data_IF_067260740202
#
_entry.id   IF_067260740202
#
_cell.length_a   1.000
_cell.length_b   1.000
_cell.length_c   1.000
_cell.angle_alpha   90.00
_cell.angle_beta   90.00
_cell.angle_gamma   90.00
#
_symmetry.space_group_name_H-M   'P 1'
#
loop_
_entity.id
_entity.type
_entity.pdbx_description
1 polymer ?
#
# COMPACT_ATOMS: atom_id res chain seq x y z
N UNK A 1 16.07 25.98 4.84
CA UNK A 1 15.10 25.04 5.75
C UNK A 1 14.55 24.67 4.18
N UNK A 2 14.33 23.52 3.94
CA UNK A 2 13.02 23.04 3.11
C UNK A 2 11.93 22.25 3.78
N UNK A 3 11.01 23.40 3.22
CA UNK A 3 9.26 22.77 4.11
C UNK A 3 9.35 21.47 3.62
N UNK A 4 9.35 20.80 4.33
CA UNK A 4 8.76 19.50 4.19
C UNK A 4 7.45 19.45 4.23
N UNK A 5 6.65 19.76 3.08
CA UNK A 5 5.02 19.16 2.88
C UNK A 5 5.09 18.00 3.15
N UNK A 6 5.18 17.30 4.33
CA UNK A 6 4.17 15.81 4.30
C UNK A 6 2.61 15.57 3.79
N UNK A 7 2.34 16.27 2.56
CA UNK A 7 1.00 15.89 2.37
C UNK A 7 1.11 14.84 2.69
N UNK A 8 -0.38 13.88 3.01
CA UNK A 8 -0.72 12.89 2.79
C UNK A 8 -1.20 12.09 1.03
N UNK A 9 -1.13 11.51 1.21
CA UNK A 9 -1.19 10.64 -0.26
C UNK A 9 -1.66 10.03 0.18
N UNK A 10 -3.21 9.58 -0.52
CA UNK A 10 -4.41 8.76 -0.27
C UNK A 10 -4.53 8.20 -1.83
N UNK A 11 -4.48 6.68 -1.65
CA UNK A 11 -4.71 5.74 -2.36
C UNK A 11 -6.30 5.10 -1.82
N UNK A 12 -7.29 4.91 -3.16
CA UNK A 12 -8.69 4.44 -2.35
C UNK A 12 -8.17 3.01 -3.11
N UNK A 13 -7.56 2.46 -3.36
CA UNK A 13 -7.68 1.07 -4.15
C UNK A 13 -6.16 0.18 -3.95
N UNK A 14 -5.94 0.56 -2.68
CA UNK A 14 -4.97 -0.83 -2.09
C UNK A 14 -5.79 -2.10 -2.28
N UNK A 15 -4.79 -3.37 -2.73
CA UNK A 15 -5.20 -4.49 -2.21
C UNK A 15 -5.34 -5.38 -0.89
N UNK A 16 -6.22 -5.57 0.13
CA UNK A 16 -6.34 -5.92 1.06
C UNK A 16 -5.25 -6.72 1.10
N UNK A 17 -4.95 -7.95 1.04
CA UNK A 17 -3.96 -9.22 0.79
C UNK A 17 -2.79 -8.12 1.12
N UNK A 18 -2.38 -7.17 0.91
CA UNK A 18 -0.99 -6.05 1.06
C UNK A 18 -0.82 -5.65 2.14
N UNK A 19 -1.49 -5.29 3.27
CA UNK A 19 -2.20 -4.39 3.60
C UNK A 19 -1.29 -4.15 5.07
N UNK A 20 -0.96 -5.73 5.41
CA UNK A 20 -0.23 -5.77 6.49
C UNK A 20 1.59 -5.75 5.99
N UNK A 21 1.55 -6.51 5.02
CA UNK A 21 3.14 -6.65 4.27
C UNK A 21 3.49 -5.04 4.41
N UNK A 22 2.62 -4.29 3.83
CA UNK A 22 2.84 -2.57 3.81
C UNK A 22 2.69 -2.13 4.93
N UNK A 23 2.58 -2.46 6.12
CA UNK A 23 2.23 -1.77 7.41
C UNK A 23 3.45 -2.29 7.96
N UNK A 24 3.78 -3.59 8.52
CA UNK A 24 4.94 -4.47 9.20
C UNK A 24 6.10 -4.80 8.53
N UNK A 25 5.90 -5.20 7.11
CA UNK A 25 7.27 -5.17 6.12
C UNK A 25 6.79 -6.12 5.42
N UNK A 26 7.42 -6.53 4.50
CA UNK A 26 7.41 -7.08 3.67
C UNK A 26 8.03 -8.81 3.78
N UNK A 27 9.00 -9.04 4.06
CA UNK A 27 9.89 -10.00 4.98
C UNK A 27 8.67 -10.60 5.75
N UNK A 28 7.96 -10.51 6.98
CA UNK A 28 7.14 -10.84 7.71
C UNK A 28 5.98 -11.80 7.19
N UNK A 29 5.75 -11.30 6.15
CA UNK A 29 4.49 -12.04 5.61
C UNK A 29 4.59 -13.54 4.60
N UNK A 30 4.32 -14.42 5.45
CA UNK A 30 4.03 -16.27 4.99
C UNK A 30 3.20 -16.70 4.14
N UNK A 31 2.08 -15.56 4.41
CA UNK A 31 1.34 -15.85 3.15
C UNK A 31 1.04 -14.96 1.28
N UNK A 32 2.11 -14.76 1.39
CA UNK A 32 2.47 -13.75 -0.16
C UNK A 32 3.31 -14.98 -0.97
N UNK A 33 3.05 -15.19 -2.25
CA UNK A 33 3.85 -15.44 -3.24
C UNK A 33 5.22 -14.90 -3.62
N UNK A 34 6.02 -15.47 -4.01
CA UNK A 34 7.20 -14.25 -4.75
C UNK A 34 6.73 -12.75 -5.82
N UNK A 35 5.62 -13.36 -6.50
CA UNK A 35 5.27 -12.29 -7.57
C UNK A 35 4.63 -11.48 -6.55
N UNK A 36 3.60 -11.15 -5.71
CA UNK A 36 3.21 -11.01 -4.38
C UNK A 36 4.25 -9.71 -3.71
N UNK A 37 5.54 -10.47 -3.31
CA UNK A 37 6.23 -9.86 -2.62
C UNK A 37 7.25 -9.18 -3.48
N UNK A 38 6.83 -9.33 -4.66
CA UNK A 38 7.48 -8.73 -5.96
C UNK A 38 6.60 -6.86 -6.46
N UNK A 39 5.34 -7.46 -6.75
CA UNK A 39 4.37 -6.26 -6.60
C UNK A 39 4.65 -5.13 -5.26
N UNK A 40 4.58 -5.66 -3.80
CA UNK A 40 4.56 -4.58 -2.98
C UNK A 40 5.99 -4.08 -2.94
N UNK A 41 7.11 -5.24 -3.31
CA UNK A 41 8.20 -4.09 -3.39
C UNK A 41 8.60 -2.95 -4.54
N UNK A 42 8.09 -3.22 -5.74
CA UNK A 42 8.14 -2.37 -7.08
C UNK A 42 7.84 -1.12 -6.49
N UNK A 43 6.30 -1.78 -5.89
CA UNK A 43 5.13 -0.72 -5.43
C UNK A 43 5.79 0.39 -4.55
N UNK A 44 6.48 0.17 -3.25
CA UNK A 44 7.41 0.74 -2.32
C UNK A 44 8.03 1.63 -2.88
N UNK A 45 9.00 0.81 -3.77
CA UNK A 45 10.47 1.67 -4.20
C UNK A 45 10.36 2.67 -5.06
N UNK A 46 8.79 2.91 -6.28
CA UNK A 46 8.75 3.71 -6.99
C UNK A 46 7.90 4.78 -6.65
N UNK A 47 7.07 4.44 -5.49
CA UNK A 47 6.10 5.61 -4.65
C UNK A 47 6.67 6.18 -3.83
N UNK A 48 7.53 5.42 -2.72
CA UNK A 48 8.17 5.71 -1.75
C UNK A 48 9.33 5.35 -0.95
N UNK A 49 10.14 5.57 -2.37
CA UNK A 49 12.04 5.40 -1.84
C UNK A 49 12.49 6.11 -0.71
N UNK A 50 12.03 6.66 0.39
CA UNK A 50 12.21 7.24 1.22
C UNK A 50 11.64 6.81 2.72
N UNK A 51 11.10 5.71 1.94
CA UNK A 51 9.75 5.13 3.31
C UNK A 51 8.72 6.23 3.68
N UNK A 52 7.81 5.45 4.30
CA UNK A 52 6.40 5.92 4.64
C UNK A 52 5.64 5.54 6.22
N UNK A 53 4.90 6.27 6.52
CA UNK A 53 4.30 5.75 7.45
C UNK A 53 2.95 5.58 7.17
N UNK A 54 1.72 4.70 6.96
CA UNK A 54 0.19 4.51 6.77
C UNK A 54 -0.48 4.18 7.88
N UNK A 55 -1.90 4.91 7.44
CA UNK A 55 -3.58 4.43 8.08
C UNK A 55 -4.55 3.91 6.90
N UNK A 56 -4.91 2.88 7.40
CA UNK A 56 -6.10 2.04 6.71
C UNK A 56 -7.63 2.79 7.01
N UNK A 57 -7.72 3.06 6.37
CA UNK A 57 -9.99 3.32 6.56
C UNK A 57 -10.42 2.16 6.24
N UNK A 58 -10.77 0.94 7.72
CA UNK A 58 -11.39 -0.29 7.39
C UNK A 58 -12.92 0.06 6.68
N UNK A 59 -13.54 1.23 6.60
CA UNK A 59 -14.81 1.51 6.39
C UNK A 59 -14.87 1.94 4.94
N UNK A 60 -13.66 2.45 4.65
CA UNK A 60 -13.69 2.83 3.32
C UNK A 60 -13.00 1.83 2.21
N UNK A 61 -13.84 0.73 2.04
CA UNK A 61 -13.31 -0.49 0.89
C UNK A 61 -14.23 -0.50 -0.49
N UNK A 62 -13.66 -1.27 -1.24
CA UNK A 62 -14.21 -1.75 -2.44
C UNK A 62 -14.00 -3.52 -2.09
N UNK A 63 -15.67 -4.24 -2.02
CA UNK A 63 -15.59 -5.65 -1.83
C UNK A 63 -14.92 -6.57 -3.03
N UNK A 64 -15.02 -5.77 -4.40
CA UNK A 64 -14.22 -5.95 -5.66
C UNK A 64 -14.12 -4.88 -6.25
N UNK A 65 -12.95 -4.55 -6.50
CA UNK A 65 -12.05 -3.90 -7.09
C UNK A 65 -11.34 -4.83 -8.57
N UNK A 66 -11.98 -3.90 -10.04
CA UNK A 66 -11.15 -4.41 -11.25
C UNK A 66 -9.76 -3.67 -11.44
N UNK A 67 -9.67 -2.39 -10.75
CA UNK A 67 -8.39 -2.09 -10.94
C UNK A 67 -7.54 -1.43 -9.75
N UNK A 68 -7.15 -2.64 -8.78
CA UNK A 68 -6.56 -2.28 -7.82
C UNK A 68 -5.00 -1.44 -8.05
N UNK A 69 -4.60 -1.31 -7.19
CA UNK A 69 -3.23 -0.23 -7.32
C UNK A 69 -2.11 -1.28 -8.09
N UNK A 70 -2.22 -1.84 -7.50
CA UNK A 70 -1.03 -3.70 -8.50
C UNK A 70 -2.06 -4.69 -7.98
N UNK A 71 -1.42 -5.48 -8.92
CA UNK A 71 -2.10 -7.15 -8.60
C UNK A 71 -3.27 -7.25 -9.70
N UNK A 72 -3.94 -8.12 -9.34
CA UNK A 72 -5.34 -8.70 -10.25
C UNK A 72 -6.52 -7.94 -9.23
N UNK A 73 -7.47 -8.07 -9.68
CA UNK A 73 -8.72 -7.65 -9.43
C UNK A 73 -9.11 -8.63 -7.53
N UNK A 74 -9.26 -7.81 -6.93
CA UNK A 74 -9.58 -7.91 -5.46
C UNK A 74 -10.24 -6.70 -4.41
N UNK A 75 -10.60 -7.08 -3.25
CA UNK A 75 -11.08 -6.07 -2.24
C UNK A 75 -9.95 -5.13 -2.65
N UNK A 76 -10.03 -3.66 -2.01
CA UNK A 76 -9.04 -2.85 -1.56
C UNK A 76 -10.13 -2.05 -0.61
N UNK A 77 -8.44 -1.38 0.44
CA UNK A 77 -9.19 -0.58 0.79
C UNK A 77 -8.47 1.23 0.20
N UNK A 78 -8.77 2.31 1.07
CA UNK A 78 -8.37 3.35 0.95
C UNK A 78 -7.47 3.51 2.09
N UNK A 79 -6.24 3.71 1.71
CA UNK A 79 -4.65 4.27 2.59
C UNK A 79 -4.36 5.26 2.48
N UNK A 80 -4.29 6.06 3.52
CA UNK A 80 -3.00 7.37 3.52
C UNK A 80 -1.78 7.01 4.03
N UNK A 81 -0.85 7.21 3.21
CA UNK A 81 0.08 7.58 2.91
C UNK A 81 1.03 8.54 3.46
N UNK A 82 2.23 8.70 4.41
CA UNK A 82 2.87 10.08 5.02
C UNK A 82 4.04 9.49 4.37
N UNK A 83 4.95 10.72 3.59
CA UNK A 83 5.97 10.08 3.28
C UNK A 83 7.24 10.69 4.29
N UNK A 84 8.12 10.43 4.44
CA UNK A 84 9.21 11.04 5.32
C UNK A 84 10.06 12.00 4.85
#
# INVERSE_FOLDING_TARGET
MKENNNMPLVWNNIPEWAIFALEYGIEEELFLTDEDKNLITRFIGENFPNGYTMSVDWEAYREFDAYPAFGKPCKTYEVTFITA
#
